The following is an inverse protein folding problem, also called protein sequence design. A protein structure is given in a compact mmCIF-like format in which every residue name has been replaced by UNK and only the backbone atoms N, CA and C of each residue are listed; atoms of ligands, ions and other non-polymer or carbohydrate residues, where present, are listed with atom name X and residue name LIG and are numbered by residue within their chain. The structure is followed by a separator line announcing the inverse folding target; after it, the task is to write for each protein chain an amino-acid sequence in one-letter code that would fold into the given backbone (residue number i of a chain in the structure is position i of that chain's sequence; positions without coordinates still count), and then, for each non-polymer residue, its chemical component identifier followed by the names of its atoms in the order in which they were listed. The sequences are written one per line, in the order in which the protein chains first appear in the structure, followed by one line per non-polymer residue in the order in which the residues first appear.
data_IF_408533612827
#
_entry.id   IF_408533612827
#
_cell.length_a   1.000
_cell.length_b   1.000
_cell.length_c   1.000
_cell.angle_alpha   90.00
_cell.angle_beta   90.00
_cell.angle_gamma   90.00
#
_symmetry.space_group_name_H-M   'P 1'
#
loop_
_entity.id
_entity.type
_entity.pdbx_description
1 polymer ?
#
# COMPACT_ATOMS: atom_id res chain seq x y z
N UNK A 1 19.57 -8.64 -24.83
CA UNK A 1 19.52 -7.87 -23.58
C UNK A 1 18.79 -8.30 -22.91
N UNK A 2 19.61 -8.18 -21.59
CA UNK A 2 19.01 -8.87 -20.00
C UNK A 2 18.16 -8.08 -19.90
N UNK A 3 16.41 -8.00 -19.89
CA UNK A 3 15.69 -6.78 -19.26
C UNK A 3 16.15 -7.18 -17.86
N UNK A 4 17.23 -5.75 -17.16
CA UNK A 4 16.66 -5.66 -15.86
C UNK A 4 15.71 -6.35 -14.81
N UNK A 5 15.89 -7.15 -14.61
CA UNK A 5 14.57 -7.51 -13.33
C UNK A 5 14.68 -6.58 -12.32
N UNK A 6 14.24 -5.59 -12.41
CA UNK A 6 13.68 -4.42 -11.45
C UNK A 6 12.34 -5.08 -11.03
N UNK A 7 12.22 -5.23 -9.32
CA UNK A 7 11.37 -6.03 -8.78
C UNK A 7 10.18 -4.92 -8.79
N UNK A 8 8.92 -6.11 -9.42
CA UNK A 8 7.71 -5.26 -9.87
C UNK A 8 7.23 -4.42 -8.29
N UNK A 9 7.20 -3.46 -8.34
CA UNK A 9 6.72 -2.52 -7.67
C UNK A 9 5.79 -2.71 -6.90
N UNK A 10 5.68 -2.62 -5.41
CA UNK A 10 4.56 -3.19 -4.68
C UNK A 10 3.28 -2.32 -4.74
N UNK A 11 2.06 -3.15 -5.57
CA UNK A 11 1.25 -2.22 -6.01
C UNK A 11 -0.04 -2.00 -4.73
N UNK A 12 -0.33 -1.39 -4.15
CA UNK A 12 -1.24 -0.74 -3.21
C UNK A 12 -2.32 0.14 -3.36
N UNK A 13 -3.28 -0.91 -3.50
CA UNK A 13 -4.64 -0.71 -4.11
C UNK A 13 -5.88 -0.38 -3.11
N UNK A 14 -5.97 0.88 -3.02
CA UNK A 14 -6.75 1.76 -1.84
C UNK A 14 -8.13 1.72 -2.04
N UNK A 15 -9.26 1.43 -1.05
CA UNK A 15 -10.55 1.35 -1.78
C UNK A 15 -10.81 2.97 -2.10
N UNK A 16 -10.84 3.70 -2.94
CA UNK A 16 -11.65 5.11 -3.06
C UNK A 16 -12.98 5.05 -2.42
N UNK A 17 -13.96 4.03 -2.08
CA UNK A 17 -15.47 3.91 -1.47
C UNK A 17 -14.98 4.33 0.43
N UNK A 18 -13.88 4.10 0.74
CA UNK A 18 -13.47 4.27 2.34
C UNK A 18 -12.95 5.51 2.00
N UNK A 19 -12.32 6.40 1.50
CA UNK A 19 -12.02 7.84 1.47
C UNK A 19 -13.07 8.42 1.14
N UNK A 20 -14.12 7.80 0.16
CA UNK A 20 -14.93 9.08 0.03
C UNK A 20 -16.17 8.70 1.49
N UNK A 21 -16.17 7.78 2.21
CA UNK A 21 -16.98 7.89 3.07
C UNK A 21 -16.09 8.06 4.62
N UNK A 22 -15.01 8.40 4.50
CA UNK A 22 -14.43 9.14 5.14
C UNK A 22 -14.65 10.54 5.90
N UNK A 23 -14.61 10.68 7.22
CA UNK A 23 -15.26 12.00 7.75
C UNK A 23 -14.04 12.88 7.26
N UNK A 24 -14.20 14.39 6.79
CA UNK A 24 -13.20 15.20 6.31
C UNK A 24 -12.05 15.45 7.31
N UNK A 25 -12.33 15.17 8.81
CA UNK A 25 -11.78 15.14 9.69
C UNK A 25 -10.28 14.72 9.40
N UNK A 26 -10.27 13.10 8.99
CA UNK A 26 -9.74 12.57 8.92
C UNK A 26 -8.81 12.50 7.41
N UNK A 27 -9.44 13.83 6.66
CA UNK A 27 -8.62 14.06 5.30
C UNK A 27 -8.99 13.05 4.43
N UNK A 28 -9.99 12.38 4.42
CA UNK A 28 -10.35 11.11 2.98
C UNK A 28 -9.93 11.31 2.00
N UNK A 29 -10.08 12.63 1.08
CA UNK A 29 -9.31 12.95 0.02
C UNK A 29 -7.80 13.37 0.16
N UNK A 30 -7.04 13.71 1.07
CA UNK A 30 -5.79 13.74 1.35
C UNK A 30 -4.68 12.88 1.60
N UNK A 31 -5.55 11.93 2.06
CA UNK A 31 -4.98 10.57 2.76
C UNK A 31 -4.76 10.03 1.42
N UNK A 32 -4.58 9.56 0.34
CA UNK A 32 -3.50 9.10 -0.98
C UNK A 32 -2.26 9.68 -0.69
N UNK A 33 -2.42 10.92 -0.87
CA UNK A 33 -1.27 11.96 -0.60
C UNK A 33 -0.41 11.65 0.83
N UNK A 34 -1.13 11.68 1.35
CA UNK A 34 -0.23 11.26 2.75
C UNK A 34 0.51 10.05 2.58
N UNK A 35 -0.18 8.76 2.39
CA UNK A 35 -0.14 7.62 2.43
C UNK A 35 1.36 8.00 0.94
N UNK A 36 1.30 8.22 0.25
CA UNK A 36 2.57 8.67 -0.74
C UNK A 36 3.60 9.35 0.00
N UNK A 37 3.18 10.38 0.62
CA UNK A 37 4.61 11.31 1.69
C UNK A 37 5.03 10.39 2.17
N UNK A 38 4.29 9.46 3.48
CA UNK A 38 5.08 8.53 4.07
C UNK A 38 5.84 7.35 3.69
N UNK A 39 5.12 6.91 2.58
CA UNK A 39 6.34 6.09 1.61
C UNK A 39 7.39 6.66 0.95
N UNK A 40 7.65 7.55 1.16
CA UNK A 40 8.63 8.85 0.27
C UNK A 40 9.55 8.68 1.32
N UNK A 41 8.75 9.08 2.69
CA UNK A 41 9.82 9.50 3.65
C UNK A 41 10.72 8.42 3.92
N UNK A 42 9.68 7.06 3.76
CA UNK A 42 10.46 5.53 4.24
C UNK A 42 11.10 5.22 2.91
N UNK A 43 11.87 5.80 1.78
CA UNK A 43 12.09 5.36 0.62
C UNK A 43 11.77 4.46 -0.03
N UNK A 44 10.33 4.44 -0.29
CA UNK A 44 9.06 3.03 -0.59
C UNK A 44 8.67 3.52 -2.06
N UNK A 45 8.55 4.92 -2.14
CA UNK A 45 7.71 5.57 -3.31
C UNK A 45 8.10 5.10 -4.56
N UNK A 46 9.37 4.82 -4.66
CA UNK A 46 9.98 3.71 -6.10
C UNK A 46 9.66 2.65 -5.67
N UNK A 47 9.31 1.75 -4.98
CA UNK A 47 8.95 0.75 -4.72
C UNK A 47 7.94 -0.07 -4.85
N UNK A 48 7.02 0.98 -4.62
CA UNK A 48 5.68 0.92 -4.03
C UNK A 48 4.36 1.76 -5.36
N UNK A 49 3.37 1.44 -5.66
CA UNK A 49 2.42 2.01 -6.71
C UNK A 49 1.20 2.06 -6.00
N UNK A 50 0.87 3.45 -5.83
CA UNK A 50 -0.31 3.52 -5.13
C UNK A 50 -1.66 3.50 -6.45
N UNK A 51 -2.32 2.19 -6.42
CA UNK A 51 -3.89 2.37 -7.49
C UNK A 51 -4.97 2.53 -6.41
N UNK A 52 -5.85 3.91 -6.75
CA UNK A 52 -7.25 3.61 -6.68
C UNK A 52 -8.00 2.92 -7.34
N UNK A 53 -8.17 1.60 -5.82
CA UNK A 53 -9.21 0.56 -5.93
C UNK A 53 -10.69 0.88 -6.11
N UNK A 54 -12.07 -0.02 -6.98
CA UNK A 54 -13.35 0.15 -6.36
C UNK A 54 -13.32 -0.84 -5.19
N UNK A 55 -14.87 -0.15 -5.05
CA UNK A 55 -15.25 -1.23 -3.46
C UNK A 55 -14.49 -2.53 -2.89
N UNK A 56 -13.92 -2.40 -2.57
CA UNK A 56 -13.08 -4.01 -1.54
C UNK A 56 -14.16 -4.86 -1.27
N UNK A 57 -15.34 -4.56 -1.08
CA UNK A 57 -16.51 -4.90 -0.46
C UNK A 57 -16.17 -4.36 1.44
N UNK A 58 -15.63 -4.32 1.56
CA UNK A 58 -15.06 -4.02 2.81
C UNK A 58 -14.96 -2.62 3.29
N UNK A 59 -15.64 -2.11 4.07
CA UNK A 59 -15.28 -0.65 4.34
C UNK A 59 -15.71 -0.13 5.97
N UNK A 60 -14.49 -0.58 6.86
CA UNK A 60 -14.62 -0.54 8.42
C UNK A 60 -14.95 1.07 8.79
N UNK A 61 -15.89 1.70 9.61
CA UNK A 61 -15.84 2.79 10.35
C UNK A 61 -14.81 3.60 10.60
N UNK A 62 -14.27 4.29 10.00
CA UNK A 62 -13.00 5.15 10.39
C UNK A 62 -11.43 4.12 9.91
N UNK A 63 -11.57 3.64 9.25
CA UNK A 63 -10.44 2.57 8.61
C UNK A 63 -10.67 2.85 7.39
N UNK A 64 -9.41 2.43 6.14
CA UNK A 64 -9.46 2.25 4.62
C UNK A 64 -8.41 1.04 4.84
N UNK A 65 -9.31 0.11 3.76
CA UNK A 65 -8.97 -1.29 2.91
C UNK A 65 -7.95 -0.90 2.03
N UNK A 66 -6.70 -1.34 2.33
CA UNK A 66 -5.62 -1.07 1.23
C UNK A 66 -5.48 -2.16 0.87
N UNK A 67 -5.48 -3.00 -0.13
CA UNK A 67 -5.01 -4.28 -0.95
C UNK A 67 -3.51 -4.16 -1.90
N UNK A 68 -2.28 -4.71 -0.75
CA UNK A 68 -1.22 -5.10 -0.88
C UNK A 68 -1.13 -6.07 -1.72
N UNK A 69 -0.20 -5.84 -3.08
CA UNK A 69 0.41 -6.66 -3.45
C UNK A 69 1.51 -6.60 -3.75
N UNK A 70 2.49 -7.43 -3.11
CA UNK A 70 3.88 -7.83 -3.45
C UNK A 70 4.81 -7.64 -4.56
N UNK A 71 3.67 -8.70 -5.49
CA UNK A 71 4.78 -8.82 -6.39
C UNK A 71 3.43 -8.76 -7.51
N UNK A 72 3.74 -9.16 -9.37
CA UNK A 72 2.71 -8.95 -10.45
C UNK A 72 2.02 -10.52 -10.28
N UNK A 73 2.47 -11.53 -9.69
CA UNK A 73 2.28 -12.73 -9.49
C UNK A 73 1.08 -13.15 -8.11
N UNK A 74 1.27 -11.56 -8.02
CA UNK A 74 -0.86 -11.34 -6.85
C UNK A 74 -0.08 -12.78 -5.44
N UNK A 75 1.36 -13.21 -5.33
CA UNK A 75 1.86 -13.83 -4.38
C UNK A 75 1.88 -13.39 -3.08
N UNK A 76 0.72 -13.74 -1.76
CA UNK A 76 1.05 -12.81 -0.86
C UNK A 76 0.29 -11.47 -0.93
N UNK A 77 -0.68 -11.12 -1.96
CA UNK A 77 -1.85 -10.37 -1.66
C UNK A 77 -2.59 -10.33 -0.71
N UNK A 78 -3.10 -9.47 0.53
CA UNK A 78 -3.44 -9.32 0.99
C UNK A 78 -4.32 -7.87 1.61
N UNK A 79 -5.51 -8.19 1.88
CA UNK A 79 -6.11 -6.54 2.58
C UNK A 79 -5.53 -6.46 3.82
N UNK A 80 -4.93 -4.81 3.73
CA UNK A 80 -4.36 -4.37 5.41
C UNK A 80 -5.47 -3.51 5.52
N UNK A 81 -5.85 -2.84 6.62
CA UNK A 81 -6.66 -1.91 7.44
C UNK A 81 -5.21 -0.81 7.87
N UNK A 82 -5.58 0.12 7.42
CA UNK A 82 -4.45 1.24 7.43
C UNK A 82 -5.90 2.38 8.17
N UNK A 83 -4.99 3.14 9.01
CA UNK A 83 -6.02 4.25 9.76
C UNK A 83 -5.55 5.10 9.56
N UNK A 84 -6.42 5.92 8.97
CA UNK A 84 -6.59 7.30 8.09
C UNK A 84 -5.72 8.48 9.27
N UNK A 85 -5.61 8.38 10.22
CA UNK A 85 -5.16 9.32 11.44
C UNK A 85 -3.83 8.95 11.77
N UNK A 86 -3.01 8.17 11.23
CA UNK A 86 -1.43 7.53 11.20
C UNK A 86 -1.16 8.05 9.85
N UNK A 87 -1.79 8.74 8.71
CA UNK A 87 -1.16 9.04 7.75
C UNK A 87 -0.82 8.18 6.42
N UNK A 88 -0.92 6.94 6.74
CA UNK A 88 -0.17 5.84 6.10
C UNK A 88 1.05 5.11 6.45
N UNK A 89 1.32 5.76 7.33
CA UNK A 89 2.97 5.31 8.38
C UNK A 89 2.48 3.84 8.86
N UNK A 90 1.59 3.62 9.40
CA UNK A 90 1.16 1.93 9.23
C UNK A 90 1.11 1.20 8.02
N UNK A 91 0.71 1.37 7.12
CA UNK A 91 1.16 0.81 5.68
C UNK A 91 2.47 1.21 5.25
N UNK A 92 3.11 2.33 5.53
CA UNK A 92 5.21 2.46 5.19
C UNK A 92 5.82 1.42 6.07
N UNK A 93 5.53 1.38 7.82
CA UNK A 93 6.00 0.08 8.60
C UNK A 93 5.77 -1.01 8.14
N UNK A 94 4.92 -1.38 7.80
CA UNK A 94 4.47 -2.66 7.13
C UNK A 94 4.80 -3.35 6.50
N UNK A 95 5.46 -2.64 5.15
CA UNK A 95 6.15 -2.74 3.64
C UNK A 95 6.83 -2.85 3.85
N UNK A 96 7.85 -1.68 4.88
CA UNK A 96 8.94 -2.07 5.18
C UNK A 96 9.50 -3.39 5.61
N UNK A 97 9.32 -3.39 7.06
CA UNK A 97 8.85 -4.84 7.43
C UNK A 97 9.07 -6.14 6.56
N UNK A 98 8.50 -5.82 5.50
CA UNK A 98 7.85 -7.01 4.58
C UNK A 98 8.87 -7.10 3.29
N UNK A 99 9.74 -6.05 3.19
CA UNK A 99 10.86 -5.71 2.36
C UNK A 99 11.80 -6.02 2.62
N UNK A 100 11.96 -6.00 4.47
CA UNK A 100 12.85 -6.57 5.03
C UNK A 100 13.15 -7.94 5.08
N UNK A 101 11.95 -8.50 4.99
CA UNK A 101 11.96 -9.90 4.98
C UNK A 101 11.53 -10.65 3.40
N UNK A 102 11.54 -9.83 2.91
CA UNK A 102 11.17 -10.10 1.12
C UNK A 102 12.39 -10.74 -0.02
N UNK A 103 13.00 -9.73 0.61
CA UNK A 103 14.78 -9.55 0.14
C UNK A 103 15.19 -11.08 0.61
N UNK A 104 14.92 -11.98 1.63
CA UNK A 104 15.27 -13.17 2.16
C UNK A 104 14.63 -14.41 0.96
N UNK A 105 14.06 -14.31 0.26
CA UNK A 105 13.71 -15.18 -0.85
C UNK A 105 13.11 -15.31 -1.90
N UNK A 106 14.52 -14.15 -2.29
CA UNK A 106 14.98 -14.10 -4.10
C UNK A 106 16.62 -14.76 -3.68
N UNK A 107 16.14 -15.91 -3.27
CA UNK A 107 17.15 -17.14 -3.91
C UNK A 107 16.81 -18.18 -4.89
N UNK A 108 17.78 -18.23 -5.99
CA UNK A 108 17.48 -18.90 -6.77
C UNK A 108 18.29 -20.19 -6.57
N UNK A 109 17.91 -21.29 -7.27
CA UNK A 109 17.27 -22.54 -7.51
C UNK A 109 18.02 -23.67 -5.97
#
# INVERSE_FOLDING_TARGET
MAAREDPDPIELHLCHRCLMRLPVDAGGVDLPRRVREALKAHGLADKTQLIPASCLGHCPTGKVTVLVVPDSTARGTHAKLIDPKEDGEDLAKHLEARLVRGSKKAGPP
#
